data_IF_924002992714
#
_entry.id   IF_924002992714
#
_cell.length_a   1.000
_cell.length_b   1.000
_cell.length_c   1.000
_cell.angle_alpha   90.00
_cell.angle_beta   90.00
_cell.angle_gamma   90.00
#
_symmetry.space_group_name_H-M   'P 1'
#
loop_
_entity.id
_entity.type
_entity.pdbx_description
1 polymer ?
#
# COMPACT_ATOMS: atom_id res chain seq x y z
N UNK A 1 -6.62 -17.22 16.96
CA UNK A 1 -6.13 -16.76 15.60
C UNK A 1 -7.63 -15.91 15.09
N UNK A 2 -7.09 -14.58 15.12
CA UNK A 2 -7.89 -13.44 14.40
C UNK A 2 -8.21 -14.28 13.14
N UNK A 3 -9.74 -13.66 12.68
CA UNK A 3 -9.42 -13.70 11.35
C UNK A 3 -9.34 -12.46 10.30
N UNK A 4 -8.94 -12.84 9.25
CA UNK A 4 -8.46 -11.95 8.14
C UNK A 4 -9.81 -10.58 8.44
N UNK A 5 -9.63 -9.54 8.59
CA UNK A 5 -10.73 -8.27 8.19
C UNK A 5 -11.81 -8.88 7.12
N UNK A 6 -12.77 -9.00 7.07
CA UNK A 6 -13.96 -9.49 6.08
C UNK A 6 -13.76 -8.78 4.92
N UNK A 7 -14.28 -7.54 5.23
CA UNK A 7 -13.83 -6.46 4.20
C UNK A 7 -12.32 -6.35 3.50
N UNK A 8 -11.56 -6.86 4.04
CA UNK A 8 -10.43 -7.24 3.15
C UNK A 8 -9.81 -8.42 2.12
N UNK A 9 -10.50 -9.46 3.00
CA UNK A 9 -10.39 -10.52 2.33
C UNK A 9 -11.20 -11.05 0.57
N UNK A 10 -12.73 -10.31 1.24
CA UNK A 10 -13.61 -10.26 0.05
C UNK A 10 -13.65 -9.51 -1.04
N UNK A 11 -13.46 -8.12 -0.60
CA UNK A 11 -12.59 -7.27 -1.61
C UNK A 11 -11.87 -6.99 -2.75
N UNK A 12 -10.83 -7.92 -1.88
CA UNK A 12 -9.55 -7.78 -2.62
C UNK A 12 -9.52 -8.90 -3.75
N UNK A 13 -10.40 -10.47 -2.96
CA UNK A 13 -10.40 -11.57 -3.69
C UNK A 13 -11.06 -11.02 -5.43
N UNK A 14 -11.93 -10.56 -5.42
CA UNK A 14 -12.75 -10.29 -6.51
C UNK A 14 -12.06 -8.94 -7.66
N UNK A 15 -11.23 -8.94 -7.06
CA UNK A 15 -10.56 -7.30 -8.12
C UNK A 15 -9.05 -7.39 -8.24
N UNK A 16 -8.20 -8.51 -7.28
CA UNK A 16 -7.21 -8.37 -7.79
C UNK A 16 -6.51 -8.40 -9.40
N UNK A 17 -6.97 -8.48 -10.42
CA UNK A 17 -6.45 -7.99 -11.35
C UNK A 17 -6.60 -6.89 -11.85
N UNK A 18 -8.02 -5.99 -11.60
CA UNK A 18 -8.10 -4.59 -11.69
C UNK A 18 -7.60 -3.66 -10.80
N UNK A 19 -7.22 -4.47 -9.59
CA UNK A 19 -5.92 -3.51 -8.42
C UNK A 19 -4.81 -3.27 -9.11
N UNK A 20 -3.99 -4.44 -9.66
CA UNK A 20 -2.76 -3.90 -10.54
C UNK A 20 -2.43 -3.16 -11.13
N UNK A 21 -3.56 -3.09 -12.35
CA UNK A 21 -3.67 -1.87 -13.30
C UNK A 21 -3.98 -0.67 -12.81
N UNK A 22 -4.29 -0.30 -11.60
CA UNK A 22 -4.92 0.85 -11.66
C UNK A 22 -4.53 1.49 -10.79
N UNK A 23 -3.63 0.72 -9.42
CA UNK A 23 -2.87 1.30 -8.44
C UNK A 23 -1.35 1.86 -9.09
N UNK A 24 -0.78 2.78 -8.44
CA UNK A 24 0.40 3.56 -8.97
C UNK A 24 1.33 2.50 -7.93
N UNK A 25 3.09 2.38 -8.98
CA UNK A 25 4.03 2.10 -8.27
C UNK A 25 4.87 3.16 -7.32
N UNK A 26 5.32 2.76 -6.33
CA UNK A 26 6.20 3.87 -5.43
C UNK A 26 7.07 5.34 -6.35
N UNK A 27 7.43 6.32 -5.91
CA UNK A 27 8.24 7.15 -6.26
C UNK A 27 9.50 6.41 -6.58
N UNK A 28 10.48 6.57 -7.08
CA UNK A 28 12.01 6.07 -7.82
C UNK A 28 12.58 6.53 -6.52
N UNK A 29 12.26 8.23 -6.03
CA UNK A 29 12.89 8.52 -4.91
C UNK A 29 12.84 7.74 -2.94
N UNK A 30 11.65 7.38 -3.46
CA UNK A 30 11.47 6.50 -2.42
C UNK A 30 12.28 5.15 -2.12
N UNK A 31 12.61 4.54 -3.32
CA UNK A 31 13.32 3.59 -3.63
C UNK A 31 14.79 3.37 -3.71
N UNK A 32 15.35 4.77 -3.72
CA UNK A 32 16.80 5.45 -3.84
C UNK A 32 16.77 6.12 -2.55
N UNK A 33 15.81 6.01 -1.33
CA UNK A 33 15.89 6.29 -0.10
C UNK A 33 16.20 4.55 0.62
N UNK A 34 15.24 3.47 0.34
CA UNK A 34 15.26 2.55 0.36
C UNK A 34 16.71 2.19 0.56
N UNK A 35 16.95 1.81 -0.51
CA UNK A 35 18.49 1.81 -0.94
C UNK A 35 19.77 2.17 -0.34
N UNK A 36 19.49 3.22 0.02
CA UNK A 36 20.70 4.01 0.92
C UNK A 36 20.52 3.63 2.69
N UNK A 37 18.89 2.92 2.73
CA UNK A 37 18.57 2.78 4.06
C UNK A 37 19.27 1.25 4.09
N UNK A 38 18.80 0.37 3.39
CA UNK A 38 19.00 -1.37 3.48
C UNK A 38 19.77 -1.85 2.59
N UNK A 39 20.24 -0.94 1.37
CA UNK A 39 21.47 -1.69 0.64
C UNK A 39 20.83 -2.93 -0.70
N UNK A 40 19.75 -2.40 -1.29
CA UNK A 40 19.06 -3.42 -1.87
C UNK A 40 20.10 -3.36 -2.98
N UNK A 41 20.87 -2.49 -3.89
CA UNK A 41 21.61 -2.96 -4.70
C UNK A 41 22.54 -3.86 -4.64
N UNK A 42 22.66 -4.08 -3.15
CA UNK A 42 24.03 -4.56 -2.97
C UNK A 42 23.65 -6.10 -2.17
N UNK A 43 21.79 -6.95 -2.87
CA UNK A 43 21.52 -7.39 -3.07
C UNK A 43 20.76 -8.10 -1.35
N UNK A 44 20.75 -6.63 -0.50
CA UNK A 44 19.87 -7.34 0.78
C UNK A 44 18.69 -8.10 0.58
N UNK A 45 18.24 -8.95 1.58
CA UNK A 45 17.45 -9.72 2.00
C UNK A 45 16.43 -9.06 2.62
N UNK A 46 14.89 -8.74 1.53
CA UNK A 46 14.17 -8.67 2.30
C UNK A 46 13.02 -9.02 2.37
N UNK A 47 11.93 -8.99 2.81
CA UNK A 47 10.64 -9.66 3.65
C UNK A 47 9.66 -8.75 3.19
N UNK A 48 9.11 -8.39 2.17
CA UNK A 48 7.75 -7.79 1.25
C UNK A 48 6.39 -8.44 1.70
N UNK A 49 5.75 -8.23 3.34
CA UNK A 49 5.08 -8.11 4.23
C UNK A 49 3.53 -7.77 3.53
N UNK A 50 2.69 -8.35 2.91
CA UNK A 50 1.49 -8.19 2.54
C UNK A 50 1.95 -7.70 0.96
N UNK A 51 2.19 -8.22 0.35
CA UNK A 51 2.81 -7.67 -0.93
C UNK A 51 2.00 -7.48 -1.88
N UNK A 52 0.09 -8.38 -1.69
CA UNK A 52 -0.70 -7.88 -2.71
C UNK A 52 -0.14 -8.35 -3.96
N UNK A 53 -0.40 -7.67 -4.52
CA UNK A 53 -0.55 -8.14 -6.20
C UNK A 53 1.07 -8.16 -6.67
N UNK A 54 2.35 -7.65 -5.51
CA UNK A 54 3.89 -7.62 -5.99
C UNK A 54 3.97 -6.10 -6.99
N UNK A 55 3.24 -5.07 -6.45
CA UNK A 55 3.54 -3.85 -6.79
C UNK A 55 5.36 -3.58 -6.25
N UNK A 56 5.24 -3.59 -5.15
CA UNK A 56 6.58 -2.97 -5.00
C UNK A 56 7.81 -4.00 -4.64
N UNK A 57 7.00 -5.12 -4.46
CA UNK A 57 8.18 -6.30 -5.09
C UNK A 57 9.07 -6.54 -6.41
N UNK A 58 8.32 -6.29 -7.46
CA UNK A 58 8.59 -6.31 -8.51
C UNK A 58 9.96 -4.54 -8.41
N UNK A 59 9.57 -3.72 -7.59
CA UNK A 59 11.18 -2.09 -7.36
C UNK A 59 11.81 -2.85 -6.76
N UNK A 60 11.21 -3.54 -5.80
CA UNK A 60 12.75 -4.31 -5.05
C UNK A 60 13.33 -5.15 -5.69
N UNK A 61 13.23 -6.09 -6.23
CA UNK A 61 13.48 -6.57 -7.55
C UNK A 61 14.29 -6.27 -8.40
N UNK A 62 13.85 -5.49 -8.79
CA UNK A 62 14.45 -4.67 -9.76
C UNK A 62 15.36 -3.51 -9.63
N UNK A 63 15.30 -3.06 -8.27
CA UNK A 63 16.39 -2.66 -7.42
C UNK A 63 17.60 -3.32 -7.20
N UNK A 64 17.49 -4.83 -7.30
CA UNK A 64 18.97 -5.72 -6.72
C UNK A 64 18.47 -6.82 -5.43
N UNK A 65 17.40 -6.59 -4.81
CA UNK A 65 17.34 -6.66 -3.52
C UNK A 65 17.02 -8.46 -3.90
N UNK A 66 17.21 -9.50 -2.82
CA UNK A 66 16.72 -10.45 -2.72
C UNK A 66 15.26 -10.76 -2.12
N UNK A 67 13.91 -10.92 -3.06
CA UNK A 67 12.47 -10.46 -2.38
C UNK A 67 11.94 -12.16 -2.13
N UNK A 68 11.83 -11.87 -0.52
CA UNK A 68 10.63 -12.75 -0.46
C UNK A 68 9.22 -12.07 0.65
N UNK A 69 8.26 -12.30 -0.78
CA UNK A 69 7.06 -11.81 -0.77
C UNK A 69 6.02 -12.93 0.61
N UNK A 70 5.50 -12.02 1.31
CA UNK A 70 4.45 -12.65 1.96
C UNK A 70 2.39 -11.90 2.09
N UNK A 71 1.87 -13.02 1.61
CA UNK A 71 0.44 -12.70 1.10
C UNK A 71 -0.72 -13.85 1.49
N UNK A 72 -1.50 -12.98 2.42
CA UNK A 72 -2.52 -14.28 2.80
C UNK A 72 -3.71 -14.17 1.87
N UNK A 73 -3.98 -13.45 1.26
CA UNK A 73 -5.05 -13.52 0.40
C UNK A 73 -4.94 -14.18 -0.74
N UNK A 74 -5.42 -15.44 -1.35
CA UNK A 74 -5.36 -16.30 -2.26
C UNK A 74 -5.26 -15.70 -3.57
N UNK A 75 -6.84 -14.78 -4.22
CA UNK A 75 -6.43 -13.78 -5.48
C UNK A 75 -5.45 -13.07 -5.34
N UNK A 76 -4.62 -12.50 -4.55
CA UNK A 76 -3.77 -12.20 -4.51
C UNK A 76 -2.43 -12.54 -4.83
N UNK A 77 -1.87 -13.41 -4.06
CA UNK A 77 -1.03 -14.41 -4.51
C UNK A 77 -1.33 -15.03 -5.92
N UNK A 78 -2.38 -15.15 -6.54
CA UNK A 78 -2.41 -15.92 -8.13
C UNK A 78 -2.29 -14.60 -8.95
N UNK A 79 -2.66 -13.10 -8.82
CA UNK A 79 -2.33 -12.41 -9.57
C UNK A 79 -0.45 -11.61 -9.20
N UNK A 80 0.12 -11.99 -8.56
CA UNK A 80 1.76 -11.95 -7.84
C UNK A 80 2.26 -12.68 -8.47
N UNK A 81 1.99 -14.23 -8.73
CA UNK A 81 2.70 -15.01 -9.07
C UNK A 81 2.25 -14.85 -10.90
N UNK A 82 1.62 -14.40 -11.53
CA UNK A 82 1.41 -14.02 -12.61
C UNK A 82 2.23 -12.52 -13.07
N UNK A 83 2.06 -11.81 -11.92
CA UNK A 83 2.61 -10.68 -12.35
C UNK A 83 4.20 -10.44 -12.08
N UNK A 84 4.51 -11.31 -11.84
CA UNK A 84 6.21 -11.44 -10.87
C UNK A 84 6.52 -12.87 -11.02
N UNK A 85 6.96 -13.51 -12.09
CA UNK A 85 6.90 -14.90 -12.39
C UNK A 85 8.23 -15.27 -11.74
N UNK A 86 8.83 -16.43 -10.99
CA UNK A 86 9.70 -16.80 -10.54
C UNK A 86 10.30 -15.78 -8.96
N UNK A 87 9.28 -15.20 -8.53
CA UNK A 87 9.87 -14.56 -7.61
C UNK A 87 9.11 -15.49 -6.27
N UNK A 88 9.83 -15.63 -4.64
CA UNK A 88 9.27 -16.36 -3.48
C UNK A 88 8.21 -15.76 -3.24
N UNK A 89 7.15 -16.61 -3.29
CA UNK A 89 5.94 -15.50 -2.25
C UNK A 89 5.07 -16.82 -1.71
N UNK A 90 4.98 -16.20 -0.27
CA UNK A 90 4.68 -17.30 1.20
C UNK A 90 2.74 -16.89 1.52
N UNK A 91 2.21 -17.90 1.71
CA UNK A 91 1.18 -17.91 2.35
C UNK A 91 1.24 -17.54 4.14
N UNK A 92 0.84 -16.40 4.42
CA UNK A 92 1.38 -16.03 6.20
C UNK A 92 0.72 -15.08 5.94
N UNK A 93 0.84 -14.82 7.58
CA UNK A 93 0.16 -13.37 8.31
C UNK A 93 1.30 -12.37 8.75
N UNK A 94 1.33 -11.44 8.96
CA UNK A 94 2.06 -10.77 9.64
C UNK A 94 2.44 -11.01 11.02
N UNK A 95 1.57 -11.57 11.81
CA UNK A 95 0.93 -12.01 13.36
C UNK A 95 1.60 -12.78 13.19
N UNK A 96 2.25 -14.04 12.31
CA UNK A 96 2.77 -15.20 12.42
C UNK A 96 3.63 -15.66 11.26
N UNK A 97 4.50 -15.30 10.95
CA UNK A 97 5.53 -15.12 10.10
C UNK A 97 6.60 -16.58 10.31
N UNK A 98 6.38 -17.57 8.96
CA UNK A 98 6.60 -19.05 9.12
C UNK A 98 8.33 -19.03 8.63
N UNK A 99 9.17 -17.51 9.33
CA UNK A 99 10.74 -17.82 9.51
C UNK A 99 11.25 -17.71 10.57
N UNK A 100 12.53 -18.16 10.62
CA UNK A 100 13.56 -17.93 11.72
C UNK A 100 13.91 -17.00 12.18
N UNK A 101 14.10 -16.33 13.29
CA UNK A 101 14.82 -14.97 13.99
C UNK A 101 15.84 -15.13 13.18
N UNK A 102 15.89 -13.45 12.84
CA UNK A 102 17.20 -12.47 12.49
C UNK A 102 16.99 -13.35 11.05
N UNK A 103 16.36 -13.29 9.87
CA UNK A 103 16.59 -13.64 9.05
C UNK A 103 16.68 -12.57 7.76
N UNK A 104 16.35 -11.49 8.19
CA UNK A 104 15.84 -10.16 7.07
C UNK A 104 16.76 -9.26 6.87
N UNK A 105 17.47 -8.79 6.13
CA UNK A 105 17.78 -7.35 6.27
C UNK A 105 16.95 -6.24 6.58
N UNK A 106 15.53 -6.25 6.15
CA UNK A 106 14.36 -5.40 5.71
C UNK A 106 13.15 -6.25 5.43
N UNK A 107 12.44 -5.63 6.52
CA UNK A 107 10.93 -5.89 6.38
C UNK A 107 10.38 -4.42 5.65
N UNK A 108 9.39 -4.54 4.44
CA UNK A 108 8.87 -4.23 3.94
C UNK A 108 7.12 -4.11 3.85
N UNK A 109 6.45 -2.95 4.04
CA UNK A 109 4.78 -2.89 4.35
C UNK A 109 4.38 -1.92 3.34
N UNK A 110 3.74 -2.62 2.43
CA UNK A 110 3.56 -1.34 1.48
C UNK A 110 1.73 -1.22 1.56
N UNK A 111 1.20 0.22 1.63
CA UNK A 111 -0.41 0.07 1.96
C UNK A 111 -1.30 -0.39 2.65
N UNK A 112 -0.43 -1.55 3.40
CA UNK A 112 -1.29 -2.71 4.70
C UNK A 112 -1.04 -2.76 6.18
N UNK A 113 -0.26 -1.90 6.32
CA UNK A 113 0.21 -1.78 8.02
C UNK A 113 -1.00 -1.39 8.63
N UNK A 114 -2.16 -0.75 7.97
CA UNK A 114 -3.21 -0.48 9.24
C UNK A 114 -4.29 -1.63 8.78
N UNK A 115 -4.12 -2.71 8.20
CA UNK A 115 -5.14 -3.80 8.61
C UNK A 115 -4.49 -4.87 9.35
N UNK A 116 -2.99 -4.88 9.87
CA UNK A 116 -2.52 -5.46 10.91
C UNK A 116 -2.82 -5.32 12.37
N UNK A 117 -2.84 -6.38 13.32
CA UNK A 117 -2.74 -6.13 14.60
C UNK A 117 -1.04 -5.82 14.86
N UNK A 118 -1.37 -4.81 15.36
CA UNK A 118 -0.16 -4.11 15.36
C UNK A 118 0.90 -4.30 16.40
N UNK A 119 0.65 -4.69 17.56
CA UNK A 119 1.44 -5.06 18.69
C UNK A 119 1.75 -6.67 18.35
N UNK A 120 0.92 -7.69 17.69
CA UNK A 120 1.81 -8.68 17.30
C UNK A 120 2.62 -9.28 16.33
N UNK A 121 1.67 -7.73 14.73
CA UNK A 121 2.94 -7.89 14.04
C UNK A 121 4.12 -7.19 13.83
N UNK A 122 4.39 -6.31 15.09
CA UNK A 122 5.75 -5.63 15.07
C UNK A 122 6.74 -6.66 15.99
N UNK A 123 5.70 -7.60 16.64
CA UNK A 123 6.95 -8.33 17.31
C UNK A 123 7.20 -9.62 16.52
N UNK A 124 6.36 -10.25 15.24
CA UNK A 124 7.29 -10.97 14.43
C UNK A 124 7.54 -10.27 13.40
N UNK A 125 8.00 -9.28 13.08
CA UNK A 125 8.84 -8.61 12.46
C UNK A 125 9.84 -7.79 12.99
N UNK A 126 10.06 -7.63 13.88
CA UNK A 126 11.45 -7.46 15.32
C UNK A 126 11.95 -8.65 15.17
N UNK A 127 11.47 -10.09 15.22
CA UNK A 127 11.55 -11.31 15.75
C UNK A 127 12.49 -11.61 14.41
N UNK A 128 11.92 -11.71 13.15
CA UNK A 128 12.83 -11.89 11.79
C UNK A 128 13.71 -10.78 10.89
N UNK A 129 13.60 -9.40 11.78
CA UNK A 129 14.69 -8.71 11.40
C UNK A 129 16.32 -9.21 12.07
N UNK A 130 17.40 -8.68 11.23
CA UNK A 130 18.04 -8.94 11.90
C UNK A 130 18.64 -7.16 12.57
N UNK A 131 19.63 -7.77 13.63
CA UNK A 131 19.78 -6.84 14.60
C UNK A 131 20.62 -5.45 13.79
N UNK A 132 19.78 -4.27 13.94
CA UNK A 132 19.86 -3.07 13.10
C UNK A 132 19.20 -3.27 11.63
N UNK A 133 18.49 -4.56 11.31
CA UNK A 133 17.48 -4.73 10.39
C UNK A 133 17.06 -3.33 10.04
N UNK A 134 15.88 -2.95 8.96
CA UNK A 134 15.17 -1.88 8.65
C UNK A 134 13.63 -2.65 8.53
N UNK A 135 12.48 -1.68 9.47
CA UNK A 135 11.37 -2.11 9.22
C UNK A 135 10.70 -0.91 8.14
N UNK A 136 10.51 -0.86 7.13
CA UNK A 136 9.84 0.38 6.42
C UNK A 136 8.33 0.33 5.91
N UNK A 137 7.77 1.12 6.20
CA UNK A 137 6.12 1.09 5.93
C UNK A 137 5.84 2.37 4.75
N UNK A 138 4.76 2.06 3.76
CA UNK A 138 4.94 2.76 2.53
C UNK A 138 3.58 3.12 2.17
N UNK A 139 3.00 4.58 1.91
CA UNK A 139 1.98 4.72 1.60
C UNK A 139 1.87 5.60 0.08
N UNK A 140 1.39 5.23 -0.83
CA UNK A 140 0.80 6.15 -1.82
C UNK A 140 -0.36 7.28 -1.43
N UNK A 141 -0.14 8.58 -0.94
CA UNK A 141 -1.08 9.33 -0.68
C UNK A 141 -1.49 10.18 -1.38
N UNK A 142 -2.90 10.22 -1.63
CA UNK A 142 -3.41 11.64 -2.79
C UNK A 142 -2.87 12.89 -2.36
N UNK A 143 -2.41 13.91 -2.95
CA UNK A 143 -2.28 15.39 -2.57
C UNK A 143 -3.84 15.92 -2.43
N UNK A 144 -4.68 16.28 -1.37
CA UNK A 144 -5.99 16.85 -1.24
C UNK A 144 -6.02 18.61 -0.70
N UNK A 145 -4.56 18.54 -1.45
CA UNK A 145 -4.37 20.40 -1.11
C UNK A 145 -4.56 20.45 -3.13
N UNK A 146 -4.66 19.96 -4.00
CA UNK A 146 -5.39 19.82 -5.15
C UNK A 146 -7.09 19.87 -5.39
N UNK A 147 -7.73 21.01 -5.65
CA UNK A 147 -9.01 20.98 -5.92
C UNK A 147 -9.99 19.63 -5.69
N UNK A 148 -9.56 19.44 -7.26
CA UNK A 148 -10.47 18.40 -7.45
C UNK A 148 -10.01 16.84 -6.86
N UNK A 149 -9.24 16.44 -6.45
CA UNK A 149 -8.53 15.45 -5.72
C UNK A 149 -9.38 15.62 -4.36
N UNK A 150 -9.64 16.79 -3.96
CA UNK A 150 -10.26 17.31 -2.81
C UNK A 150 -11.52 16.83 -2.77
N UNK A 151 -12.33 17.45 -3.93
CA UNK A 151 -14.08 17.02 -4.35
C UNK A 151 -13.90 15.60 -4.58
N UNK A 152 -13.24 14.95 -5.01
CA UNK A 152 -13.23 13.60 -5.61
C UNK A 152 -13.33 12.53 -4.24
N UNK A 153 -11.95 12.83 -3.28
CA UNK A 153 -12.64 12.65 -2.03
C UNK A 153 -13.73 12.83 -1.19
N UNK A 154 -14.44 14.09 -1.36
CA UNK A 154 -15.72 14.12 -0.57
C UNK A 154 -16.73 13.84 -1.35
N UNK A 155 -16.69 13.68 -2.27
CA UNK A 155 -17.85 13.18 -3.28
C UNK A 155 -17.81 11.63 -2.92
N UNK A 156 -16.34 10.92 -2.59
CA UNK A 156 -16.66 9.46 -2.20
C UNK A 156 -16.85 8.95 -0.91
N UNK A 157 -16.62 9.77 0.15
CA UNK A 157 -16.85 9.86 1.22
C UNK A 157 -18.24 9.72 1.35
N UNK A 158 -18.45 10.77 1.29
CA UNK A 158 -20.39 11.56 1.77
C UNK A 158 -21.39 10.17 0.92
N UNK A 159 -20.73 9.81 -0.12
CA UNK A 159 -21.61 8.53 -0.82
C UNK A 159 -21.80 7.07 -0.47
N UNK A 160 -20.85 6.91 0.50
CA UNK A 160 -20.39 6.02 0.92
C UNK A 160 -20.60 5.78 2.69
N UNK A 161 -20.72 7.01 3.02
CA UNK A 161 -20.14 6.83 4.58
C UNK A 161 -18.91 7.00 5.28
N UNK A 162 -17.86 7.48 4.31
CA UNK A 162 -16.71 7.24 4.65
C UNK A 162 -15.96 5.81 4.49
N UNK A 163 -14.85 5.68 5.06
CA UNK A 163 -14.08 4.96 5.39
C UNK A 163 -14.33 3.58 6.24
N UNK A 164 -14.88 2.28 6.20
CA UNK A 164 -14.85 1.38 7.38
C UNK A 164 -14.09 1.06 8.23
N UNK A 165 -12.46 1.75 8.13
CA UNK A 165 -11.38 1.35 8.43
C UNK A 165 -10.71 2.57 9.05
N UNK A 166 -9.64 2.64 10.02
CA UNK A 166 -8.95 3.96 10.20
C UNK A 166 -8.03 4.15 9.10
N UNK A 167 -8.11 5.60 9.18
CA UNK A 167 -7.24 6.01 7.62
C UNK A 167 -5.74 6.04 8.08
N UNK A 168 -5.08 5.23 7.22
CA UNK A 168 -3.37 5.39 7.76
C UNK A 168 -3.17 6.91 8.07
N UNK A 169 -3.53 7.90 7.70
CA UNK A 169 -3.24 9.14 8.10
C UNK A 169 -3.74 9.25 9.65
N UNK A 170 -4.81 8.66 9.63
CA UNK A 170 -5.33 9.13 11.24
C UNK A 170 -4.67 8.63 12.36
N UNK A 171 -3.56 8.00 12.30
CA UNK A 171 -2.85 7.26 13.10
C UNK A 171 -1.12 7.50 13.12
N UNK A 172 -0.86 8.24 14.18
CA UNK A 172 1.04 8.32 14.22
C UNK A 172 1.47 7.32 14.46
N UNK A 173 2.00 6.88 13.07
CA UNK A 173 2.88 5.78 12.67
C UNK A 173 4.62 5.53 13.69
N UNK A 174 4.77 6.68 14.26
CA UNK A 174 5.84 6.74 14.98
C UNK A 174 5.49 6.35 16.46
N UNK A 175 4.28 7.33 16.83
CA UNK A 175 3.73 6.50 18.28
C UNK A 175 3.81 4.69 18.46
N UNK A 176 2.92 4.32 17.39
CA UNK A 176 2.87 2.99 17.41
C UNK A 176 3.90 2.02 16.99
N UNK A 177 4.57 2.19 16.25
CA UNK A 177 6.20 1.57 16.09
C UNK A 177 6.47 1.53 17.71
N UNK A 178 7.13 2.86 18.26
CA UNK A 178 7.53 3.15 19.77
C UNK A 178 6.67 2.66 20.66
N UNK A 179 5.36 2.26 20.71
CA UNK A 179 4.68 1.64 21.52
C UNK A 179 5.08 0.05 21.73
N UNK A 180 5.56 -0.31 20.78
CA UNK A 180 5.64 -1.92 20.40
C UNK A 180 6.76 -1.78 21.07
N UNK A 181 8.26 -1.28 20.98
CA UNK A 181 9.51 -1.26 21.71
C UNK A 181 10.10 -2.24 20.96
N UNK A 182 11.60 -2.19 20.55
CA UNK A 182 12.71 -2.78 20.25
C UNK A 182 12.98 -1.98 18.74
N UNK A 183 11.93 -1.13 18.56
CA UNK A 183 13.06 -0.33 17.22
C UNK A 183 13.57 1.32 17.67
N UNK A 184 13.73 1.94 17.21
CA UNK A 184 14.59 2.92 16.98
C UNK A 184 13.90 4.24 16.57
N UNK A 185 14.48 5.41 16.94
CA UNK A 185 13.44 6.95 15.88
C UNK A 185 12.68 6.35 14.79
N UNK A 186 11.57 6.69 14.75
CA UNK A 186 11.47 6.36 13.67
C UNK A 186 11.18 7.85 12.79
N UNK A 187 12.10 7.92 11.56
CA UNK A 187 12.20 8.56 10.30
C UNK A 187 10.92 8.76 9.32
N UNK A 188 10.74 9.95 8.61
CA UNK A 188 9.32 10.10 7.80
C UNK A 188 9.90 11.02 6.31
N UNK A 189 9.70 10.46 5.28
CA UNK A 189 9.92 11.77 3.94
C UNK A 189 9.06 10.97 3.19
N UNK A 190 8.61 12.18 2.36
CA UNK A 190 7.28 12.23 1.35
C UNK A 190 8.24 12.37 -0.02
N UNK A 191 7.47 11.94 -1.08
CA UNK A 191 8.08 12.06 -2.72
C UNK A 191 6.78 12.29 -3.37
N UNK A 192 7.13 13.04 -4.33
CA UNK A 192 6.11 13.17 -4.98
C UNK A 192 6.04 12.44 -6.28
N UNK A 193 4.55 11.94 -6.49
CA UNK A 193 4.13 10.41 -7.84
C UNK A 193 3.26 11.04 -8.57
N UNK A 194 3.27 11.70 -8.89
CA UNK A 194 2.11 11.83 -10.10
C UNK A 194 2.13 11.19 -11.16
N UNK A 195 0.98 10.82 -11.25
CA UNK A 195 0.27 9.37 -12.33
C UNK A 195 -0.15 10.01 -13.49
N UNK A 196 -0.02 10.16 -14.54
CA UNK A 196 -0.71 10.34 -15.99
C UNK A 196 -1.83 9.54 -15.68
N UNK A 197 -3.24 10.70 -15.55
CA UNK A 197 -4.70 9.93 -15.67
C UNK A 197 -5.56 10.32 -16.46
N UNK A 198 -6.45 9.84 -16.93
CA UNK A 198 -7.55 10.25 -17.75
C UNK A 198 -9.32 9.83 -16.94
N UNK A 199 -9.72 10.76 -16.88
CA UNK A 199 -11.09 10.61 -16.46
C UNK A 199 -12.40 9.33 -16.34
N UNK A 200 -12.02 8.74 -17.49
CA UNK A 200 -12.05 7.10 -17.00
C UNK A 200 -11.03 6.55 -16.30
N UNK A 201 -9.92 6.83 -15.96
CA UNK A 201 -8.76 5.87 -14.96
C UNK A 201 -9.38 6.69 -13.93
N UNK A 202 -9.76 7.78 -13.31
CA UNK A 202 -10.45 8.29 -12.29
C UNK A 202 -11.08 7.37 -11.81
N UNK A 203 -12.58 7.35 -12.44
CA UNK A 203 -13.30 6.22 -12.41
C UNK A 203 -13.54 4.91 -11.91
N UNK A 204 -12.36 4.34 -12.98
CA UNK A 204 -12.00 3.08 -12.39
C UNK A 204 -11.48 2.64 -11.62
N UNK A 205 -10.50 3.84 -10.73
CA UNK A 205 -9.78 3.62 -9.97
C UNK A 205 -10.54 4.16 -8.59
N UNK A 206 -11.60 4.98 -8.99
CA UNK A 206 -12.84 4.86 -7.34
C UNK A 206 -13.89 3.52 -7.23
N UNK A 207 -13.72 2.84 -8.45
CA UNK A 207 -14.63 1.59 -8.46
C UNK A 207 -13.32 0.58 -7.51
N UNK A 208 -12.02 0.15 -8.07
CA UNK A 208 -11.61 -0.56 -7.50
C UNK A 208 -11.08 -0.27 -5.99
N UNK A 209 -11.32 1.00 -5.48
CA UNK A 209 -11.39 1.36 -3.60
C UNK A 209 -12.42 0.65 -3.14
N UNK A 210 -11.77 -0.17 -2.21
CA UNK A 210 -12.32 -1.75 -1.29
C UNK A 210 -13.66 -1.40 -0.93
N UNK A 211 -14.30 -0.15 0.07
CA UNK A 211 -15.42 0.25 0.43
C UNK A 211 -16.73 0.68 -0.87
N UNK A 212 -15.94 1.00 -1.82
CA UNK A 212 -17.01 1.20 -3.27
C UNK A 212 -16.91 0.13 -3.62
N UNK A 213 -16.14 -0.87 -3.77
CA UNK A 213 -16.50 -2.55 -4.56
C UNK A 213 -17.34 -3.36 -3.61
N UNK A 214 -17.51 -2.79 -2.17
CA UNK A 214 -18.89 -3.36 -1.15
C UNK A 214 -19.97 -3.08 -1.39
N UNK A 215 -20.03 -2.12 -2.40
CA UNK A 215 -21.45 -1.26 -2.11
C UNK A 215 -22.19 -2.16 -3.01
N UNK A 216 -23.82 -2.19 -3.18
CA UNK A 216 -24.72 -2.58 -3.70
C UNK A 216 -24.68 -2.11 -5.56
N UNK A 217 -25.05 -2.67 -6.46
CA UNK A 217 -24.74 -2.06 -7.84
C UNK A 217 -25.78 -0.98 -8.19
N UNK A 218 -26.63 -0.64 -7.54
CA UNK A 218 -27.36 0.82 -7.50
C UNK A 218 -26.19 1.51 -7.35
N UNK A 219 -25.64 1.63 -5.50
CA UNK A 219 -25.06 2.67 -5.03
C UNK A 219 -23.68 2.68 -5.34
N UNK A 220 -23.32 1.93 -6.13
CA UNK A 220 -21.95 1.88 -6.64
C UNK A 220 -22.18 2.78 -8.25
N UNK A 221 -23.11 2.53 -8.89
CA UNK A 221 -23.23 3.36 -10.12
C UNK A 221 -22.97 4.81 -9.79
N UNK A 222 -24.23 5.14 -8.49
CA UNK A 222 -24.37 6.81 -8.06
C UNK A 222 -23.07 7.39 -8.06
N UNK A 223 -22.41 6.44 -7.21
CA UNK A 223 -20.77 7.26 -6.54
C UNK A 223 -20.06 6.81 -7.75
N UNK A 224 -20.25 6.73 -8.50
CA UNK A 224 -19.61 6.47 -10.25
C UNK A 224 -19.68 7.82 -10.75
N UNK A 225 -21.00 7.24 -11.33
CA UNK A 225 -21.39 8.59 -11.87
C UNK A 225 -21.50 9.91 -11.16
N UNK A 226 -21.21 9.88 -10.75
CA UNK A 226 -20.65 11.66 -9.81
C UNK A 226 -19.33 12.28 -9.72
N UNK A 227 -18.73 11.00 -9.86
CA UNK A 227 -17.24 11.22 -9.91
C UNK A 227 -16.92 11.60 -11.69
N UNK A 228 -17.59 10.56 -12.56
CA UNK A 228 -17.55 10.99 -13.96
C UNK A 228 -17.61 12.56 -14.20
N UNK A 229 -19.23 12.56 -13.78
CA UNK A 229 -19.54 14.14 -13.56
C UNK A 229 -18.87 15.18 -12.98
N UNK A 230 -18.72 15.12 -12.41
CA UNK A 230 -16.94 16.17 -11.05
C UNK A 230 -16.23 16.25 -12.00
N UNK A 231 -15.45 14.80 -12.67
CA UNK A 231 -14.16 15.04 -13.77
C UNK A 231 -14.13 15.79 -14.81
N UNK A 232 -15.55 15.53 -15.50
CA UNK A 232 -16.08 15.82 -16.22
C UNK A 232 -16.16 17.84 -16.60
N UNK A 233 -16.55 18.41 -15.56
CA UNK A 233 -16.40 19.33 -15.24
C UNK A 233 -16.14 20.21 -14.82
N UNK A 234 -14.53 19.70 -14.19
CA UNK A 234 -13.87 20.70 -13.13
C UNK A 234 -13.39 21.56 -13.77
N UNK A 235 -13.10 22.93 -13.66
CA UNK A 235 -12.48 23.72 -14.37
C UNK A 235 -10.81 23.28 -13.93
N UNK A 236 -10.17 22.50 -13.51
CA UNK A 236 -8.78 21.97 -13.43
C UNK A 236 -8.89 20.99 -15.13
N UNK A 237 -9.73 19.73 -14.84
CA UNK A 237 -9.62 18.72 -15.93
C UNK A 237 -10.52 19.42 -17.00
N UNK A 238 -11.48 19.74 -17.38
CA UNK A 238 -12.64 20.08 -18.63
C UNK A 238 -11.70 20.75 -19.57
N UNK A 239 -11.50 19.71 -20.93
CA UNK A 239 -10.79 20.20 -21.92
C UNK A 239 -9.41 19.34 -22.05
N UNK A 240 -9.21 18.49 -20.75
CA UNK A 240 -8.00 18.12 -20.92
C UNK A 240 -8.49 16.07 -20.91
N UNK A 241 -7.52 15.91 -22.39
CA UNK A 241 -7.59 14.31 -22.44
C UNK A 241 -6.73 13.73 -21.50
N UNK A 242 -5.67 13.82 -20.60
CA UNK A 242 -4.83 13.49 -19.73
C UNK A 242 -4.30 14.45 -18.30
N UNK A 243 -3.79 14.37 -17.21
CA UNK A 243 -3.67 15.04 -16.64
C UNK A 243 -3.17 14.51 -15.29
N UNK A 244 -2.08 15.22 -14.77
CA UNK A 244 -1.46 14.31 -13.47
C UNK A 244 -2.47 13.94 -12.30
N UNK A 245 -2.74 12.95 -11.93
CA UNK A 245 -3.19 12.52 -10.37
C UNK A 245 -2.01 12.55 -9.67
N UNK A 246 -2.00 13.64 -8.79
CA UNK A 246 -1.35 13.99 -7.73
C UNK A 246 -0.79 12.90 -6.79
N UNK A 247 -0.28 11.90 -6.24
CA UNK A 247 0.73 11.37 -5.32
C UNK A 247 1.73 11.61 -4.54
N UNK A 248 1.92 11.99 -3.56
CA UNK A 248 2.73 11.46 -2.93
C UNK A 248 3.33 10.00 -2.42
N UNK A 249 4.33 9.70 -2.52
CA UNK A 249 5.27 8.37 -1.70
C UNK A 249 5.03 8.92 -0.45
N UNK A 250 4.49 8.42 0.87
CA UNK A 250 5.14 8.54 2.28
C UNK A 250 5.87 7.21 2.38
N UNK A 251 7.01 7.04 3.38
CA UNK A 251 7.78 6.46 3.87
C UNK A 251 8.39 6.53 5.11
N UNK A 252 7.73 5.75 6.14
CA UNK A 252 8.26 5.56 7.89
C UNK A 252 9.41 4.81 8.06
N UNK A 253 10.49 4.94 8.32
CA UNK A 253 11.47 3.64 8.54
C UNK A 253 11.99 3.34 9.95
N UNK A 254 12.46 2.66 10.76
CA UNK A 254 12.97 2.87 11.58
C UNK A 254 14.11 1.62 11.72
N UNK A 255 14.86 1.70 12.34
CA UNK A 255 15.98 0.14 13.03
C UNK A 255 15.77 -0.65 14.03
N UNK A 256 15.48 -1.71 13.75
CA UNK A 256 16.03 -2.97 14.90
C UNK A 256 16.39 -2.47 15.78
N UNK A 257 16.05 -1.82 17.39
CA UNK A 257 17.21 -2.26 18.42
C UNK A 257 17.13 -3.26 19.36
N UNK A 258 18.23 -3.69 19.95
CA UNK A 258 18.07 -5.14 20.59
C UNK A 258 16.99 -4.68 21.95
#
# INVERSE_FOLDING_TARGET
MGELNPAAAVGFDREAASYASVRPSYAAAALDLLDDCIGLAGGAEVCDLAAGTGILTRQLLAAGAHVTAVEPVVGMRHEFESSTPGAVIVDARAESLPFGDATFDAVTVAQAFHWFEAGPALAEIRRVLLPGGVLALLWNVRDESVDWVARWTDIVHSMTGGRPYHDHRELDWAEVIAGAGGFGPVERASFPNPRAATHAAVVERTRSTSFVAALDDDRQREVLAAVEEMTATHPELVGRDTFPFPYDTVVYWCRRVD
#
